data_IF_032834585673
#
_entry.id   IF_032834585673
#
_cell.length_a   1.000
_cell.length_b   1.000
_cell.length_c   1.000
_cell.angle_alpha   90.00
_cell.angle_beta   90.00
_cell.angle_gamma   90.00
#
_symmetry.space_group_name_H-M   'P 1'
#
loop_
_entity.id
_entity.type
_entity.pdbx_description
1 polymer ?
#
# COMPACT_ATOMS: atom_id res chain seq x y z
N UNK A 1 5.63 3.40 0.13
CA UNK A 1 4.17 2.68 0.01
C UNK A 1 3.16 2.48 1.07
N UNK A 2 2.20 2.82 0.48
CA UNK A 2 0.84 3.34 1.92
C UNK A 2 -0.24 2.45 1.60
N UNK A 3 -0.50 1.62 2.69
CA UNK A 3 -1.90 1.54 3.00
C UNK A 3 -2.88 2.19 3.73
N UNK A 4 -3.99 1.68 3.38
CA UNK A 4 -4.93 2.49 4.18
C UNK A 4 -6.39 1.49 4.72
N UNK A 5 -6.73 2.41 5.66
CA UNK A 5 -7.84 1.31 5.74
C UNK A 5 -9.36 2.04 5.41
N UNK A 6 -10.22 1.02 4.67
CA UNK A 6 -11.10 1.54 3.70
C UNK A 6 -11.09 2.57 2.44
N UNK A 7 -11.01 3.87 2.51
CA UNK A 7 -10.68 4.48 1.56
C UNK A 7 -9.55 5.66 1.58
N UNK A 8 -8.99 5.37 0.25
CA UNK A 8 -7.83 6.68 -0.33
C UNK A 8 -8.79 7.49 -0.34
N UNK A 9 -8.32 9.30 0.38
CA UNK A 9 -8.71 10.10 -0.10
C UNK A 9 -7.07 10.88 -0.38
N UNK A 10 -7.11 11.26 -1.83
CA UNK A 10 -6.08 12.03 -2.42
C UNK A 10 -5.71 13.12 -2.02
N UNK A 11 -6.68 14.06 -1.52
CA UNK A 11 -6.89 15.31 -1.24
C UNK A 11 -6.21 15.12 0.66
N UNK A 12 -6.30 14.08 1.13
CA UNK A 12 -6.11 14.04 2.58
C UNK A 12 -5.26 12.97 2.89
N UNK A 13 -4.33 12.33 2.40
CA UNK A 13 -3.77 11.31 2.05
C UNK A 13 -3.10 10.93 3.76
N UNK A 14 -3.58 11.50 4.85
CA UNK A 14 -3.15 10.98 5.93
C UNK A 14 -4.66 10.42 6.74
N UNK A 15 -5.98 10.70 6.29
CA UNK A 15 -7.05 10.18 6.87
C UNK A 15 -7.19 9.21 7.45
N UNK A 16 -6.66 7.73 6.22
CA UNK A 16 -6.99 7.18 6.42
C UNK A 16 -6.21 5.84 6.18
N UNK A 17 -4.91 6.62 6.55
CA UNK A 17 -3.37 5.94 6.57
C UNK A 17 -3.51 5.25 7.54
N UNK A 18 -3.30 3.80 7.08
CA UNK A 18 -2.92 2.76 8.47
C UNK A 18 -1.63 2.21 8.85
N UNK A 19 -0.72 2.37 7.52
CA UNK A 19 0.82 2.15 7.95
C UNK A 19 1.01 2.32 6.04
N UNK A 20 2.44 3.16 6.57
CA UNK A 20 3.52 3.51 5.60
C UNK A 20 4.88 2.98 5.69
N UNK A 21 5.43 2.48 4.73
CA UNK A 21 6.94 2.39 4.96
C UNK A 21 7.40 2.70 3.02
N UNK A 22 8.64 3.04 3.27
CA UNK A 22 9.48 3.39 2.28
C UNK A 22 11.10 2.93 1.80
N UNK A 23 10.99 2.75 2.88
CA UNK A 23 12.58 1.52 3.38
C UNK A 23 13.10 0.24 3.69
N UNK A 24 11.91 -0.43 4.02
CA UNK A 24 11.76 -1.38 4.75
C UNK A 24 12.47 -2.71 4.10
N UNK A 25 12.29 -2.39 2.67
CA UNK A 25 13.02 -3.83 1.88
C UNK A 25 14.44 -3.34 1.23
N UNK A 26 15.18 -2.33 1.15
CA UNK A 26 16.14 -1.40 0.96
C UNK A 26 16.14 -0.96 0.14
N UNK A 27 17.03 0.11 -0.86
CA UNK A 27 16.72 0.83 -1.95
C UNK A 27 15.43 1.14 -2.12
N UNK A 28 14.96 2.13 -1.21
CA UNK A 28 13.55 2.69 -1.72
C UNK A 28 12.14 1.78 -2.01
N UNK A 29 12.53 0.62 -1.33
CA UNK A 29 11.35 -0.34 -1.50
C UNK A 29 10.82 -0.28 -0.35
N UNK A 30 9.13 0.00 -0.02
CA UNK A 30 8.47 -0.37 0.22
C UNK A 30 8.33 -2.06 1.36
N UNK A 31 7.96 -2.41 2.33
CA UNK A 31 7.91 -3.16 2.65
C UNK A 31 6.88 -3.25 4.37
N UNK A 32 5.68 -3.97 3.96
CA UNK A 32 4.59 -3.03 5.02
C UNK A 32 4.02 -4.81 5.67
N UNK A 33 4.25 -5.13 6.42
CA UNK A 33 3.74 -6.51 7.60
C UNK A 33 2.71 -6.04 8.55
N UNK A 34 1.43 -6.06 8.30
CA UNK A 34 0.15 -5.62 8.81
C UNK A 34 -0.77 -6.88 8.94
N UNK A 35 -1.11 -6.87 10.34
CA UNK A 35 -2.40 -7.31 10.75
C UNK A 35 -3.61 -6.93 10.33
N UNK A 36 -4.59 -7.85 9.40
CA UNK A 36 -5.49 -7.43 8.64
C UNK A 36 -6.63 -7.86 9.28
N UNK A 37 -7.93 -6.90 9.59
CA UNK A 37 -9.44 -7.00 9.90
C UNK A 37 -10.41 -8.12 9.07
N UNK A 38 -10.69 -9.10 9.06
CA UNK A 38 -11.45 -9.98 7.77
C UNK A 38 -12.90 -8.79 7.67
N UNK A 39 -12.88 -9.20 6.51
CA UNK A 39 -14.43 -8.28 6.10
C UNK A 39 -14.05 -7.06 6.02
N UNK A 40 -12.80 -6.37 5.95
CA UNK A 40 -12.63 -4.96 5.77
C UNK A 40 -11.88 -4.55 4.65
N UNK A 41 -12.05 -3.57 3.85
CA UNK A 41 -11.40 -3.06 2.82
C UNK A 41 -10.63 -2.72 2.81
N UNK A 42 -8.94 -2.63 2.37
CA UNK A 42 -7.83 -2.07 2.20
C UNK A 42 -7.09 -2.06 0.77
N UNK A 43 -6.47 -0.40 1.22
CA UNK A 43 -5.96 0.37 -0.22
C UNK A 43 -4.93 0.44 -0.17
N UNK A 44 -3.72 -0.57 -0.58
CA UNK A 44 -2.17 -0.24 -1.61
C UNK A 44 -2.28 0.86 -1.79
N UNK A 45 -1.33 2.04 -1.95
CA UNK A 45 -1.51 3.26 -2.67
C UNK A 45 0.67 2.88 -2.72
N UNK A 46 0.65 2.27 -4.15
CA UNK A 46 2.18 2.26 -4.28
C UNK A 46 2.64 3.43 -5.89
N UNK A 47 3.54 4.42 -4.59
CA UNK A 47 3.75 5.55 -5.24
C UNK A 47 5.46 6.07 -5.09
N UNK A 48 6.05 6.64 -5.94
CA UNK A 48 7.34 7.21 -6.70
C UNK A 48 7.91 8.33 -5.03
N UNK A 49 8.97 8.29 -5.11
CA UNK A 49 9.37 9.24 -3.83
C UNK A 49 9.16 10.85 -4.32
N UNK A 50 9.63 10.80 -5.26
CA UNK A 50 9.72 12.30 -6.19
C UNK A 50 8.40 12.54 -6.96
N UNK A 51 7.98 13.33 -7.11
CA UNK A 51 6.67 13.92 -8.01
C UNK A 51 7.07 13.83 -9.04
N UNK A 52 6.01 13.34 -10.02
CA UNK A 52 5.88 13.47 -11.36
C UNK A 52 6.88 12.31 -11.88
N UNK A 53 7.32 10.89 -11.04
CA UNK A 53 8.32 10.20 -11.16
C UNK A 53 7.51 8.98 -11.46
N UNK A 54 7.59 8.34 -13.29
CA UNK A 54 7.37 6.97 -12.99
C UNK A 54 8.22 6.19 -13.56
N UNK A 55 7.62 4.79 -13.38
CA UNK A 55 8.35 3.78 -13.72
C UNK A 55 7.75 2.39 -13.58
N UNK A 56 8.68 1.05 -13.89
CA UNK A 56 7.65 -0.13 -13.81
C UNK A 56 8.29 -0.77 -12.34
N UNK A 57 7.04 -1.18 -12.06
CA UNK A 57 7.24 -1.82 -10.75
C UNK A 57 6.21 -3.35 -10.38
N UNK A 58 6.68 -3.96 -9.50
CA UNK A 58 6.04 -5.40 -9.12
C UNK A 58 5.25 -5.19 -7.81
N UNK A 59 3.91 -5.83 -7.54
CA UNK A 59 3.94 -5.81 -5.73
C UNK A 59 3.37 -7.14 -5.78
N UNK A 60 4.21 -7.49 -5.02
CA UNK A 60 3.92 -9.23 -4.29
C UNK A 60 3.24 -8.98 -2.62
N UNK A 61 2.28 -9.95 -2.65
CA UNK A 61 1.87 -9.49 -1.32
C UNK A 61 1.69 -11.48 -1.03
N UNK A 62 1.55 -11.69 0.26
CA UNK A 62 1.40 -12.95 0.90
C UNK A 62 0.67 -13.11 1.95
N UNK A 63 -0.15 -13.73 2.41
CA UNK A 63 -1.15 -14.15 3.70
C UNK A 63 -1.60 -15.21 3.75
N UNK A 64 -2.01 -15.52 5.00
CA UNK A 64 -2.49 -16.71 5.57
C UNK A 64 -3.39 -16.97 4.52
N UNK A 65 -4.13 -16.53 3.57
CA UNK A 65 -5.63 -17.33 2.86
C UNK A 65 -4.52 -16.08 1.42
N UNK A 66 -5.86 -17.10 0.29
CA UNK A 66 -4.92 -16.48 -1.06
C UNK A 66 -5.10 -14.18 -0.88
N UNK A 67 -4.51 -13.99 -1.57
CA UNK A 67 -4.53 -12.28 -1.67
C UNK A 67 -4.87 -12.07 -3.24
N UNK A 68 -5.98 -11.37 -3.32
CA UNK A 68 -6.50 -11.31 -4.89
C UNK A 68 -6.10 -9.62 -5.03
N UNK A 69 -5.82 -9.12 -6.36
CA UNK A 69 -5.79 -7.53 -6.49
C UNK A 69 -7.13 -7.21 -7.18
N UNK A 70 -8.03 -6.64 -6.50
CA UNK A 70 -9.30 -6.35 -6.93
C UNK A 70 -8.74 -4.85 -7.99
N UNK A 71 -9.31 -4.91 -9.07
CA UNK A 71 -9.27 -3.49 -10.11
C UNK A 71 -10.68 -2.62 -9.25
N UNK A 72 -10.16 -1.09 -9.28
CA UNK A 72 -11.39 -0.24 -9.10
C UNK A 72 -12.14 0.06 -9.46
#
# INVERSE_FOLDING_TARGET
GALYNGYFYPTYPSFNLFQENDDGAGSGQFYITAYLESNVKYILVATTFGELVTGQFSIIATGPDNVKFLPN
#
